data_IF_798118469203
#
_entry.id   IF_798118469203
#
_cell.length_a   1.000
_cell.length_b   1.000
_cell.length_c   1.000
_cell.angle_alpha   90.00
_cell.angle_beta   90.00
_cell.angle_gamma   90.00
#
_symmetry.space_group_name_H-M   'P 1'
#
loop_
_entity.id
_entity.type
_entity.pdbx_description
1 polymer ?
#
# COMPACT_ATOMS: atom_id res chain seq x y z
N UNK A 1 13.90 4.51 14.26
CA UNK A 1 12.95 4.82 13.65
C UNK A 1 12.96 4.70 11.79
N UNK A 2 11.78 4.46 11.36
CA UNK A 2 11.97 3.89 9.92
C UNK A 2 11.59 5.04 9.37
N UNK A 3 12.70 5.56 8.44
CA UNK A 3 12.33 6.55 7.28
C UNK A 3 11.40 6.10 6.32
N UNK A 4 10.98 7.04 5.49
CA UNK A 4 10.06 6.79 4.98
C UNK A 4 10.80 6.00 3.30
N UNK A 5 12.18 5.96 3.44
CA UNK A 5 12.56 5.18 2.07
C UNK A 5 12.40 3.81 2.64
N UNK A 6 13.32 3.84 4.17
CA UNK A 6 13.44 2.33 4.83
C UNK A 6 11.94 1.33 4.72
N UNK A 7 11.17 2.09 5.03
CA UNK A 7 9.83 1.80 4.70
C UNK A 7 9.31 1.16 3.63
N UNK A 8 9.75 2.26 2.44
CA UNK A 8 9.52 1.68 1.29
C UNK A 8 10.23 -0.03 0.83
N UNK A 9 11.41 0.13 1.24
CA UNK A 9 12.33 -1.06 1.00
C UNK A 9 12.11 -2.41 2.01
N UNK A 10 11.46 -2.04 2.64
CA UNK A 10 11.15 -2.89 3.99
C UNK A 10 9.88 -3.38 3.63
N UNK A 11 8.69 -3.06 2.45
CA UNK A 11 7.62 -3.49 2.00
C UNK A 11 7.85 -3.84 0.68
N UNK A 12 8.79 -3.36 -0.19
CA UNK A 12 8.92 -4.00 -1.32
C UNK A 12 9.03 -5.64 -1.41
N UNK A 13 9.67 -6.25 -0.91
CA UNK A 13 9.47 -8.06 -1.02
C UNK A 13 7.96 -8.07 -1.36
N UNK A 14 7.16 -8.31 -0.13
CA UNK A 14 5.81 -8.43 -0.11
C UNK A 14 4.69 -7.70 -1.50
N UNK A 15 5.35 -6.09 -1.54
CA UNK A 15 4.30 -5.50 -2.76
C UNK A 15 4.90 -6.56 -4.12
N UNK A 16 6.02 -6.77 -4.22
CA UNK A 16 6.21 -7.16 -5.42
C UNK A 16 5.78 -8.56 -5.65
N UNK A 17 6.01 -9.29 -4.64
CA UNK A 17 5.14 -10.58 -4.73
C UNK A 17 3.07 -10.73 -5.37
N UNK A 18 2.76 -9.70 -4.58
CA UNK A 18 1.24 -9.45 -5.15
C UNK A 18 1.02 -8.56 -6.38
N UNK A 19 2.01 -7.88 -6.36
CA UNK A 19 1.96 -7.15 -8.02
C UNK A 19 2.15 -8.31 -8.82
N UNK A 20 3.19 -8.97 -8.41
CA UNK A 20 3.07 -10.67 -10.04
C UNK A 20 2.16 -11.40 -9.53
N UNK A 21 1.40 -11.53 -9.09
CA UNK A 21 0.12 -12.37 -8.41
C UNK A 21 -1.05 -11.68 -9.43
N UNK A 22 -1.37 -10.17 -9.63
CA UNK A 22 -1.90 -9.28 -9.86
C UNK A 22 -1.37 -10.10 -11.60
N UNK A 23 -0.59 -9.60 -11.91
CA UNK A 23 -0.13 -10.18 -13.31
C UNK A 23 -0.68 -11.41 -13.81
N UNK A 24 0.37 -12.18 -13.34
CA UNK A 24 0.03 -13.99 -13.57
C UNK A 24 -2.10 -14.40 -13.68
N UNK A 25 -2.53 -13.83 -12.59
CA UNK A 25 -4.14 -13.95 -12.96
C UNK A 25 -4.85 -13.20 -14.48
N UNK A 26 -4.00 -11.62 -14.20
CA UNK A 26 -4.80 -11.21 -15.71
C UNK A 26 -4.08 -12.23 -16.64
N UNK A 27 -3.28 -12.41 -16.63
CA UNK A 27 -2.56 -13.32 -17.42
C UNK A 27 -3.35 -14.49 -18.02
N UNK A 28 -3.57 -15.14 -16.83
CA UNK A 28 -4.92 -16.23 -17.18
C UNK A 28 -5.98 -15.79 -17.30
N UNK A 29 -6.50 -15.01 -17.18
CA UNK A 29 -7.96 -14.28 -17.60
C UNK A 29 -7.50 -14.13 -19.23
N UNK A 30 -6.44 -13.26 -19.74
CA UNK A 30 -6.31 -13.23 -21.07
C UNK A 30 -6.10 -14.31 -21.81
N UNK A 31 -5.56 -15.31 -21.44
CA UNK A 31 -5.03 -16.54 -22.33
C UNK A 31 -6.70 -17.76 -22.32
N UNK A 32 -7.50 -17.30 -21.19
CA UNK A 32 -8.72 -18.20 -21.76
C UNK A 32 -9.53 -17.39 -22.60
N UNK A 33 -10.04 -16.31 -22.64
CA UNK A 33 -10.51 -14.94 -23.50
C UNK A 33 -9.77 -15.20 -25.04
N UNK A 34 -8.71 -15.47 -25.22
CA UNK A 34 -8.35 -15.49 -26.67
C UNK A 34 -8.70 -17.10 -27.13
N UNK A 35 -9.50 -16.91 -29.25
CA UNK A 35 -10.02 -17.66 -29.20
C UNK A 35 -9.54 -17.71 -30.81
N UNK A 36 -9.59 -18.58 -31.49
CA UNK A 36 -9.18 -18.75 -33.02
C UNK A 36 -10.30 -19.01 -33.99
N UNK A 37 -11.79 -19.02 -33.61
CA UNK A 37 -12.93 -18.73 -34.21
C UNK A 37 -13.14 -17.15 -34.19
N UNK A 38 -13.50 -17.16 -35.40
CA UNK A 38 -14.20 -15.65 -35.86
C UNK A 38 -15.62 -15.31 -35.13
N UNK A 39 -15.77 -14.34 -34.75
CA UNK A 39 -16.84 -14.29 -33.21
C UNK A 39 -17.79 -13.56 -33.93
N UNK A 40 -18.60 -13.35 -34.25
CA UNK A 40 -19.78 -12.34 -34.82
C UNK A 40 -20.97 -12.45 -34.31
N UNK A 41 -21.92 -11.63 -34.63
CA UNK A 41 -23.04 -11.45 -33.81
C UNK A 41 -24.15 -12.73 -33.55
N UNK A 42 -23.67 -13.40 -34.40
CA UNK A 42 -24.56 -15.06 -34.77
C UNK A 42 -24.02 -16.16 -33.68
N UNK A 43 -22.79 -16.05 -33.50
CA UNK A 43 -22.37 -16.57 -32.40
C UNK A 43 -21.42 -16.54 -30.89
N UNK A 44 -21.53 -15.30 -30.71
CA UNK A 44 -20.84 -14.10 -29.51
C UNK A 44 -21.79 -15.06 -28.34
N UNK A 45 -22.98 -15.69 -28.32
CA UNK A 45 -23.49 -16.24 -27.25
C UNK A 45 -23.16 -17.30 -27.09
N UNK A 46 -22.80 -17.73 -28.26
CA UNK A 46 -21.94 -19.57 -28.05
C UNK A 46 -20.12 -19.41 -27.30
N UNK A 47 -19.75 -18.31 -28.20
CA UNK A 47 -18.61 -18.07 -27.20
C UNK A 47 -18.34 -18.06 -25.77
N UNK A 48 -19.54 -16.96 -25.31
CA UNK A 48 -20.30 -16.76 -23.92
C UNK A 48 -20.09 -17.56 -23.04
N UNK A 49 -20.88 -18.71 -23.76
CA UNK A 49 -21.33 -20.24 -22.79
C UNK A 49 -19.96 -21.00 -22.51
N UNK A 50 -18.74 -20.97 -23.82
CA UNK A 50 -17.73 -21.85 -23.79
C UNK A 50 -16.65 -20.96 -22.59
N UNK A 51 -16.47 -19.87 -22.52
CA UNK A 51 -16.22 -19.23 -21.90
C UNK A 51 -16.30 -18.95 -20.23
N UNK A 52 -17.76 -18.59 -20.33
CA UNK A 52 -18.22 -19.25 -18.54
C UNK A 52 -17.90 -20.48 -17.85
N UNK A 53 -17.37 -21.62 -19.09
CA UNK A 53 -17.26 -22.63 -18.84
C UNK A 53 -16.14 -23.03 -18.22
N UNK A 54 -15.03 -22.00 -18.44
CA UNK A 54 -13.58 -22.48 -18.00
C UNK A 54 -13.82 -21.56 -16.68
N UNK A 55 -15.04 -20.82 -16.41
CA UNK A 55 -14.20 -20.10 -14.72
C UNK A 55 -13.89 -21.24 -13.68
N UNK A 56 -14.53 -22.33 -13.40
CA UNK A 56 -13.56 -23.66 -12.31
C UNK A 56 -11.95 -23.57 -12.51
N UNK A 57 -12.02 -23.63 -14.44
CA UNK A 57 -10.63 -23.52 -14.50
C UNK A 57 -9.66 -22.28 -14.34
N UNK A 58 -10.13 -21.44 -14.71
CA UNK A 58 -9.81 -20.02 -13.86
C UNK A 58 -9.89 -20.08 -11.90
N UNK A 59 -10.88 -20.40 -11.86
CA UNK A 59 -10.52 -20.65 -10.37
C UNK A 59 -9.79 -21.46 -9.60
N UNK A 60 -9.10 -22.67 -10.14
CA UNK A 60 -8.01 -23.39 -9.88
C UNK A 60 -7.06 -22.49 -10.38
N UNK A 61 -6.53 -22.43 -11.34
CA UNK A 61 -5.29 -21.42 -11.53
C UNK A 61 -5.15 -20.64 -10.73
N UNK A 62 -5.99 -19.56 -10.45
CA UNK A 62 -5.81 -18.14 -9.01
C UNK A 62 -5.63 -18.85 -8.08
N UNK A 63 -6.01 -19.93 -7.45
CA UNK A 63 -5.80 -20.67 -6.13
C UNK A 63 -4.59 -21.31 -5.94
N UNK A 64 -4.10 -21.93 -7.19
CA UNK A 64 -2.77 -22.38 -7.48
C UNK A 64 -1.37 -21.47 -7.07
N UNK A 65 -1.97 -20.25 -8.20
CA UNK A 65 -1.27 -18.92 -7.88
C UNK A 65 -0.94 -18.58 -6.78
N UNK A 66 -2.05 -18.41 -5.85
CA UNK A 66 -2.18 -17.89 -4.24
C UNK A 66 -1.19 -19.09 -3.75
N UNK A 67 -1.30 -20.09 -3.53
CA UNK A 67 -0.96 -21.08 -2.63
C UNK A 67 1.02 -20.87 -3.38
N UNK A 68 1.45 -20.71 -3.95
CA UNK A 68 2.64 -20.54 -4.74
C UNK A 68 3.47 -19.45 -3.86
N UNK A 69 2.85 -18.67 -3.56
CA UNK A 69 3.24 -17.19 -3.25
C UNK A 69 2.69 -17.66 -1.40
N UNK A 70 2.42 -18.06 -1.23
CA UNK A 70 1.78 -18.22 0.76
C UNK A 70 3.52 -18.54 1.29
N UNK A 71 3.97 -19.12 1.12
CA UNK A 71 4.83 -20.04 1.62
C UNK A 71 6.44 -18.50 1.94
N UNK A 72 6.32 -17.71 1.04
CA UNK A 72 7.13 -16.62 0.21
C UNK A 72 6.53 -15.21 0.89
N UNK A 73 4.56 -15.39 1.09
CA UNK A 73 4.58 -13.44 1.63
C UNK A 73 4.51 -14.10 3.38
N UNK A 74 4.27 -15.22 3.91
CA UNK A 74 4.74 -15.37 5.52
C UNK A 74 6.27 -15.35 5.65
N UNK A 75 7.33 -15.47 5.19
CA UNK A 75 8.62 -15.55 5.15
C UNK A 75 8.98 -14.20 5.07
N UNK A 76 8.21 -13.58 4.35
CA UNK A 76 8.44 -11.54 3.68
C UNK A 76 8.26 -10.95 4.64
N UNK A 77 6.83 -11.59 5.10
CA UNK A 77 6.12 -10.92 6.46
C UNK A 77 6.38 -10.59 8.07
N UNK A 78 7.21 -12.08 8.49
CA UNK A 78 8.04 -12.19 9.39
C UNK A 78 9.38 -11.54 9.68
N UNK A 79 9.96 -11.29 8.12
CA UNK A 79 11.13 -10.30 8.37
C UNK A 79 10.85 -9.16 7.94
N UNK A 80 10.01 -8.52 8.01
CA UNK A 80 9.52 -7.22 7.98
C UNK A 80 8.66 -6.35 9.00
N UNK A 81 8.79 -7.55 10.08
CA UNK A 81 7.99 -7.48 11.42
C UNK A 81 9.26 -7.17 12.30
N UNK A 82 9.97 -8.46 12.19
CA UNK A 82 11.78 -8.37 12.97
C UNK A 82 11.75 -7.05 12.27
N UNK A 83 12.40 -6.68 10.75
CA UNK A 83 13.20 -5.55 10.68
C UNK A 83 12.65 -4.00 10.87
N UNK A 84 11.53 -4.30 10.81
CA UNK A 84 10.87 -2.86 10.88
C UNK A 84 10.88 -2.61 13.20
N UNK A 85 10.85 -3.93 13.49
CA UNK A 85 11.09 -3.81 15.09
C UNK A 85 12.51 -3.53 15.20
N UNK A 86 13.40 -3.78 14.77
CA UNK A 86 15.46 -3.83 14.96
C UNK A 86 15.43 -1.93 14.44
N UNK A 87 15.23 -1.84 13.25
CA UNK A 87 15.57 -0.31 12.70
C UNK A 87 14.45 0.72 13.84
N UNK A 88 13.69 0.06 14.50
CA UNK A 88 12.51 1.00 15.33
C UNK A 88 13.48 1.27 16.75
N UNK A 89 13.75 0.33 17.29
CA UNK A 89 13.90 0.16 18.86
C UNK A 89 15.51 0.29 18.90
N UNK A 90 16.39 -0.33 17.82
CA UNK A 90 17.46 -0.20 18.41
C UNK A 90 18.42 1.17 18.96
N UNK A 91 18.05 2.30 17.84
CA UNK A 91 18.72 2.90 18.23
C UNK A 91 18.36 3.98 19.69
N UNK A 92 16.85 3.90 20.10
CA UNK A 92 16.54 4.59 20.96
C UNK A 92 16.61 3.61 21.98
N UNK A 93 16.50 2.33 22.42
CA UNK A 93 17.22 1.48 22.88
C UNK A 93 18.43 1.78 23.76
N UNK A 94 19.63 1.57 22.56
CA UNK A 94 20.94 2.77 22.75
C UNK A 94 21.06 3.65 24.21
N UNK A 95 20.24 4.10 23.52
CA UNK A 95 20.26 5.88 24.01
C UNK A 95 19.58 5.98 25.49
N UNK A 96 18.53 4.85 25.64
CA UNK A 96 17.51 4.76 27.00
C UNK A 96 18.61 3.99 27.70
N UNK A 97 19.36 3.22 27.25
CA UNK A 97 20.11 2.19 28.19
C UNK A 97 21.20 2.79 29.25
N UNK A 98 22.01 4.02 28.19
CA UNK A 98 22.71 4.47 28.85
C UNK A 98 22.18 5.45 29.81
N UNK A 99 20.81 6.02 29.75
CA UNK A 99 20.41 6.80 30.69
C UNK A 99 20.20 6.01 31.97
N UNK A 100 20.02 4.82 31.88
CA UNK A 100 18.97 3.64 32.69
C UNK A 100 20.21 3.59 33.57
N UNK A 101 21.88 3.14 32.77
CA UNK A 101 23.19 2.94 33.63
C UNK A 101 23.38 4.54 34.47
N UNK A 102 23.13 5.49 33.60
CA UNK A 102 23.45 6.84 34.49
C UNK A 102 22.31 6.99 35.72
N UNK A 103 21.29 6.02 35.98
CA UNK A 103 20.42 6.06 37.14
C UNK A 103 19.17 6.91 36.73
N UNK A 104 19.27 7.80 35.60
CA UNK A 104 18.23 8.84 35.14
C UNK A 104 16.79 8.32 34.75
N UNK A 105 16.73 6.94 34.32
CA UNK A 105 15.31 6.57 33.84
C UNK A 105 15.80 5.05 34.72
N UNK A 106 14.68 4.42 34.58
CA UNK A 106 14.06 3.01 34.87
C UNK A 106 15.46 2.23 34.51
N UNK A 107 15.41 0.66 34.95
CA UNK A 107 16.08 -0.10 33.87
C UNK A 107 14.84 -1.11 33.47
N UNK A 108 15.49 -1.59 32.21
CA UNK A 108 15.07 -2.46 31.02
C UNK A 108 15.17 -3.75 31.14
N UNK A 109 14.94 -4.81 31.25
CA UNK A 109 15.33 -6.19 30.58
C UNK A 109 16.12 -6.41 28.76
N UNK A 110 16.87 -6.93 28.88
CA UNK A 110 17.85 -7.08 27.36
C UNK A 110 16.58 -7.04 26.39
N UNK A 111 16.60 -6.50 25.34
CA UNK A 111 15.62 -6.18 24.34
C UNK A 111 15.00 -7.77 23.57
N UNK A 112 15.87 -8.53 23.81
CA UNK A 112 15.49 -9.72 23.13
C UNK A 112 14.85 -10.36 24.37
N UNK A 113 14.90 -10.22 25.66
CA UNK A 113 14.24 -10.73 26.80
C UNK A 113 13.28 -10.22 27.31
N UNK A 114 12.86 -9.42 26.40
CA UNK A 114 11.22 -8.31 26.58
C UNK A 114 10.03 -8.91 26.20
N UNK A 115 9.24 -9.47 27.03
CA UNK A 115 8.30 -10.07 26.60
C UNK A 115 7.28 -9.35 26.05
N UNK A 116 6.91 -8.06 26.36
CA UNK A 116 6.50 -6.94 25.39
C UNK A 116 6.27 -7.09 24.42
N UNK A 117 7.69 -6.90 23.99
CA UNK A 117 8.15 -6.90 22.63
C UNK A 117 7.80 -7.99 21.82
N UNK A 118 7.95 -9.12 22.32
CA UNK A 118 7.73 -10.08 21.92
C UNK A 118 5.99 -10.88 22.21
N UNK A 119 5.55 -10.27 22.18
CA UNK A 119 3.99 -10.38 22.26
C UNK A 119 3.36 -9.38 21.86
N UNK A 120 3.75 -8.44 21.31
CA UNK A 120 3.54 -7.34 20.74
C UNK A 120 4.00 -7.57 18.71
N UNK A 121 5.01 -8.60 18.89
CA UNK A 121 5.30 -8.90 17.28
C UNK A 121 4.28 -9.75 17.19
N UNK A 122 4.26 -10.80 18.35
CA UNK A 122 3.24 -12.23 17.66
C UNK A 122 1.84 -11.26 17.39
N UNK A 123 1.36 -10.71 18.01
CA UNK A 123 0.17 -9.70 17.73
C UNK A 123 0.41 -9.65 16.07
N UNK A 124 1.08 -8.63 15.74
CA UNK A 124 1.14 -8.22 14.69
C UNK A 124 1.21 -9.08 13.53
N UNK A 125 1.81 -10.07 13.56
CA UNK A 125 2.42 -11.27 12.41
C UNK A 125 0.66 -11.66 12.51
N UNK A 126 0.25 -12.17 13.60
CA UNK A 126 -1.27 -12.92 13.48
C UNK A 126 -2.40 -12.30 12.44
N UNK A 127 -2.19 -10.70 13.17
CA UNK A 127 -3.04 -9.81 12.29
C UNK A 127 -2.87 -9.12 10.90
N UNK A 128 -1.80 -9.55 10.45
CA UNK A 128 -1.35 -9.14 9.78
C UNK A 128 -1.20 -10.15 8.48
N UNK A 129 -1.15 -11.57 9.03
CA UNK A 129 -1.46 -12.73 7.95
C UNK A 129 -2.61 -12.92 8.15
N UNK A 130 -3.59 -12.81 8.90
CA UNK A 130 -5.54 -13.06 8.55
C UNK A 130 -5.84 -11.76 7.39
N UNK A 131 -5.16 -10.44 8.09
CA UNK A 131 -5.65 -9.63 7.08
C UNK A 131 -5.14 -9.94 5.19
N UNK A 132 -3.47 -10.24 5.06
CA UNK A 132 -3.35 -11.20 3.67
C UNK A 132 -4.05 -12.05 3.61
N UNK A 133 -4.89 -13.02 4.15
CA UNK A 133 -5.11 -14.22 3.91
C UNK A 133 -7.32 -13.74 3.42
N UNK A 134 -7.58 -12.82 3.79
CA UNK A 134 -8.56 -12.09 3.80
C UNK A 134 -8.55 -11.43 2.38
N UNK A 135 -7.67 -11.21 2.23
CA UNK A 135 -7.05 -10.39 0.96
C UNK A 135 -6.89 -11.52 -0.33
N UNK A 136 -6.00 -12.48 -0.26
CA UNK A 136 -6.09 -13.79 -0.76
C UNK A 136 -7.53 -13.92 -1.52
N UNK A 137 -8.67 -14.08 0.02
CA UNK A 137 -9.70 -14.55 -0.45
C UNK A 137 -10.57 -13.62 -1.76
N UNK A 138 -10.38 -12.30 -1.06
CA UNK A 138 -11.14 -11.16 -2.16
C UNK A 138 -10.53 -11.36 -3.86
N UNK A 139 -9.35 -11.21 -3.58
CA UNK A 139 -8.43 -11.42 -4.55
C UNK A 139 -9.09 -12.23 -5.54
N UNK A 140 -9.28 -13.81 -5.04
CA UNK A 140 -9.81 -15.54 -5.98
C UNK A 140 -11.29 -14.96 -6.44
N UNK A 141 -11.86 -14.13 -5.33
CA UNK A 141 -13.72 -13.91 -5.93
C UNK A 141 -13.47 -12.84 -6.60
N UNK A 142 -13.02 -11.84 -6.39
CA UNK A 142 -13.04 -10.48 -7.52
C UNK A 142 -12.28 -10.96 -8.75
N UNK A 143 -11.26 -11.89 -9.24
CA UNK A 143 -10.55 -12.28 -10.15
C UNK A 143 -11.94 -13.28 -11.27
N UNK A 144 -12.20 -13.98 -10.55
CA UNK A 144 -13.99 -14.94 -11.56
C UNK A 144 -14.63 -13.82 -11.96
N UNK A 145 -14.81 -12.61 -11.00
CA UNK A 145 -15.72 -11.26 -11.23
C UNK A 145 -15.48 -10.46 -12.29
N UNK A 146 -13.96 -9.91 -12.38
CA UNK A 146 -13.53 -9.43 -13.64
C UNK A 146 -13.54 -10.29 -14.70
N UNK A 147 -13.34 -11.84 -14.89
CA UNK A 147 -13.53 -12.25 -15.65
C UNK A 147 -14.83 -12.77 -16.48
N UNK A 148 -16.09 -12.48 -15.63
CA UNK A 148 -17.49 -12.43 -15.78
C UNK A 148 -17.91 -11.30 -16.60
N UNK A 149 -17.08 -10.14 -15.87
CA UNK A 149 -17.72 -8.95 -16.28
C UNK A 149 -16.61 -8.60 -17.57
N UNK A 150 -15.96 -9.16 -17.89
CA UNK A 150 -15.24 -9.24 -19.19
C UNK A 150 -16.09 -9.77 -20.39
N UNK A 151 -16.44 -11.11 -20.28
CA UNK A 151 -16.75 -11.89 -20.71
C UNK A 151 -18.46 -11.16 -21.55
N UNK A 152 -19.22 -10.46 -20.49
CA UNK A 152 -20.47 -10.02 -20.63
C UNK A 152 -20.96 -8.63 -21.55
N UNK A 153 -19.44 -7.86 -21.11
CA UNK A 153 -19.57 -6.87 -21.39
C UNK A 153 -19.07 -6.53 -22.76
N UNK A 154 -18.18 -7.60 -23.20
CA UNK A 154 -17.79 -7.86 -24.56
C UNK A 154 -18.94 -8.46 -25.43
N UNK A 155 -19.29 -9.25 -24.99
CA UNK A 155 -20.72 -10.15 -25.64
C UNK A 155 -21.71 -9.08 -25.90
N UNK A 156 -21.87 -8.06 -25.02
CA UNK A 156 -23.24 -7.32 -25.54
C UNK A 156 -23.01 -6.26 -26.63
N UNK A 157 -21.43 -5.56 -26.43
CA UNK A 157 -20.67 -5.20 -27.12
C UNK A 157 -20.79 -5.56 -28.66
N UNK A 158 -20.14 -6.72 -29.16
CA UNK A 158 -20.63 -6.97 -30.59
C UNK A 158 -22.19 -7.30 -30.78
N UNK A 159 -23.37 -7.91 -30.10
CA UNK A 159 -24.29 -8.01 -29.97
C UNK A 159 -25.15 -6.86 -30.75
N UNK A 160 -25.27 -5.58 -30.04
CA UNK A 160 -25.23 -4.14 -30.39
C UNK A 160 -24.39 -3.82 -31.66
N UNK A 161 -23.54 -4.68 -32.39
CA UNK A 161 -22.82 -4.14 -33.39
C UNK A 161 -21.98 -2.80 -32.91
N UNK A 162 -21.75 -2.23 -31.55
CA UNK A 162 -20.46 -1.05 -31.72
C UNK A 162 -19.37 -1.40 -31.95
N UNK A 163 -18.96 -2.63 -31.83
CA UNK A 163 -17.65 -3.28 -31.60
C UNK A 163 -17.60 -4.51 -32.21
N UNK A 164 -16.27 -4.84 -33.19
CA UNK A 164 -15.75 -6.16 -32.99
C UNK A 164 -15.68 -6.93 -32.19
N UNK A 165 -15.32 -8.33 -31.85
CA UNK A 165 -15.00 -9.39 -31.07
C UNK A 165 -14.09 -9.19 -30.49
N UNK A 166 -12.95 -8.65 -31.23
CA UNK A 166 -11.57 -8.33 -31.13
C UNK A 166 -11.41 -7.28 -30.27
N UNK A 167 -11.82 -5.86 -30.66
CA UNK A 167 -12.43 -4.52 -29.95
C UNK A 167 -12.84 -4.83 -28.89
N UNK A 168 -13.93 -5.63 -28.49
CA UNK A 168 -14.61 -5.72 -27.59
C UNK A 168 -14.25 -6.03 -26.23
N UNK A 169 -13.53 -7.76 -26.76
CA UNK A 169 -12.44 -8.00 -25.48
C UNK A 169 -11.50 -7.38 -25.01
N UNK A 170 -10.32 -6.71 -26.25
CA UNK A 170 -9.40 -6.08 -25.43
C UNK A 170 -9.43 -4.27 -25.14
N UNK A 171 -11.29 -3.92 -25.60
CA UNK A 171 -11.42 -2.79 -24.31
C UNK A 171 -11.93 -3.31 -23.69
N UNK A 172 -12.54 -3.92 -23.17
CA UNK A 172 -12.75 -4.42 -21.67
C UNK A 172 -11.84 -5.20 -21.16
N UNK A 173 -11.34 -5.53 -21.13
CA UNK A 173 -9.84 -6.43 -20.98
C UNK A 173 -9.06 -5.70 -20.35
N UNK A 174 -8.70 -3.82 -21.28
CA UNK A 174 -7.84 -3.21 -20.87
C UNK A 174 -8.19 -1.36 -19.83
N UNK A 175 -9.87 -1.84 -19.68
CA UNK A 175 -10.35 -1.42 -18.72
C UNK A 175 -10.19 -1.93 -16.87
N UNK A 176 -10.15 -3.38 -17.03
CA UNK A 176 -10.16 -3.52 -15.87
C UNK A 176 -8.57 -3.95 -15.64
N UNK A 177 -7.82 -4.26 -16.79
CA UNK A 177 -5.94 -3.42 -15.93
C UNK A 177 -5.91 -2.16 -15.77
N UNK A 178 -6.62 -1.27 -15.95
CA UNK A 178 -6.65 0.11 -15.24
C UNK A 178 -6.84 -0.03 -14.56
N UNK A 179 -8.55 -0.40 -13.70
CA UNK A 179 -8.95 -0.66 -12.76
C UNK A 179 -7.87 -1.37 -11.67
N UNK A 180 -7.41 -2.76 -12.14
CA UNK A 180 -6.90 -3.79 -11.39
C UNK A 180 -7.57 -4.22 -10.60
N UNK A 181 -7.51 -5.81 -10.37
CA UNK A 181 -8.01 -6.67 -9.54
C UNK A 181 -8.73 -6.28 -8.66
N UNK A 182 -10.03 -5.85 -7.55
CA UNK A 182 -9.90 -5.03 -6.54
C UNK A 182 -9.89 -6.33 -5.36
N UNK A 183 -8.26 -5.73 -4.31
CA UNK A 183 -8.21 -6.62 -3.25
C UNK A 183 -9.08 -6.44 -1.67
N UNK A 184 -9.75 -5.47 -1.93
CA UNK A 184 -10.39 -4.66 -0.72
C UNK A 184 -11.57 -4.25 -1.67
N UNK A 185 -12.89 -4.68 -1.17
CA UNK A 185 -14.36 -4.06 -1.14
C UNK A 185 -14.58 -3.28 0.23
N UNK A 186 -14.29 -1.90 0.05
CA UNK A 186 -14.95 -1.46 1.61
C UNK A 186 -16.37 -1.09 1.49
N UNK A 187 -17.00 -0.90 2.92
CA UNK A 187 -18.29 -0.64 3.31
C UNK A 187 -18.99 0.46 2.47
N UNK A 188 -18.35 1.31 1.90
CA UNK A 188 -19.03 2.34 0.77
C UNK A 188 -18.75 1.76 -0.84
N UNK A 189 -19.01 0.56 -0.91
CA UNK A 189 -18.61 -0.06 -1.85
C UNK A 189 -17.23 0.57 -3.08
N UNK A 190 -16.04 1.43 -2.36
CA UNK A 190 -15.20 1.59 -3.14
C UNK A 190 -14.12 0.39 -3.26
N UNK A 191 -13.92 -0.10 -4.76
CA UNK A 191 -12.64 -1.05 -4.77
C UNK A 191 -11.59 -0.97 -4.99
N UNK A 192 -10.80 -1.14 -4.03
CA UNK A 192 -9.11 -0.93 -4.26
C UNK A 192 -8.27 -1.84 -4.60
N UNK A 193 -7.73 -1.80 -6.04
CA UNK A 193 -6.81 -2.62 -6.49
C UNK A 193 -5.40 -2.99 -5.27
N UNK A 194 -4.95 -4.23 -5.65
CA UNK A 194 -3.77 -5.16 -4.95
C UNK A 194 -2.55 -3.80 -5.44
N UNK A 195 -2.58 -2.84 -6.12
CA UNK A 195 -1.14 -2.12 -6.48
C UNK A 195 -1.66 -1.06 -5.61
N UNK A 196 -3.14 -0.41 -4.88
CA UNK A 196 -3.47 0.43 -4.05
C UNK A 196 -3.31 -0.27 -2.79
N UNK A 197 -3.89 -1.28 -2.33
CA UNK A 197 -4.66 -2.07 -1.06
C UNK A 197 -3.02 -2.51 -0.19
N UNK A 198 -2.33 -3.11 -1.08
CA UNK A 198 -1.35 -3.87 -0.61
C UNK A 198 -0.44 -3.08 -0.26
N UNK A 199 0.71 -2.51 -0.47
CA UNK A 199 1.30 -1.60 -0.24
C UNK A 199 1.13 -0.37 0.92
N UNK A 200 -0.59 0.00 0.93
CA UNK A 200 -1.02 0.33 2.03
C UNK A 200 -1.49 -0.15 3.61
N UNK A 201 -1.99 -1.27 3.17
CA UNK A 201 -1.63 -2.40 4.43
C UNK A 201 -0.42 -3.03 5.01
N UNK A 202 0.62 -3.22 3.78
CA UNK A 202 2.20 -3.81 4.06
C UNK A 202 2.83 -2.34 5.40
N UNK A 203 2.60 -1.02 4.65
CA UNK A 203 3.38 -0.29 5.30
C UNK A 203 3.25 0.45 6.59
N UNK A 204 1.55 -0.09 7.01
CA UNK A 204 0.81 0.21 7.79
C UNK A 204 0.94 -0.81 8.64
N UNK A 205 1.76 -2.24 8.72
CA UNK A 205 1.66 -3.09 9.59
C UNK A 205 3.16 -2.56 9.92
N UNK A 206 4.24 -2.77 9.30
CA UNK A 206 5.54 -2.12 9.25
C UNK A 206 5.70 -1.05 10.22
N UNK A 207 4.93 0.35 9.82
CA UNK A 207 4.36 1.24 10.54
C UNK A 207 4.42 1.29 12.08
N UNK A 208 2.91 0.28 12.10
CA UNK A 208 2.94 -0.09 13.52
C UNK A 208 3.54 -0.98 14.40
N UNK A 209 3.74 -2.07 14.17
CA UNK A 209 5.23 -2.18 14.66
C UNK A 209 6.28 -1.74 14.79
N UNK A 210 6.83 -0.72 14.44
CA UNK A 210 7.14 0.08 14.89
C UNK A 210 6.99 1.29 16.11
N UNK A 211 6.32 1.51 15.69
CA UNK A 211 5.17 2.58 16.44
C UNK A 211 5.32 1.87 17.70
N UNK A 212 4.61 0.88 18.13
CA UNK A 212 4.18 0.25 19.14
C UNK A 212 5.42 -0.72 19.96
N UNK A 213 6.35 -1.29 19.43
CA UNK A 213 7.58 -1.63 19.92
C UNK A 213 8.57 -0.82 20.28
N UNK A 214 8.31 0.65 20.04
CA UNK A 214 9.08 1.88 20.52
C UNK A 214 8.48 2.44 22.00
N UNK A 215 6.72 2.38 21.73
CA UNK A 215 5.85 2.44 23.16
C UNK A 215 6.43 1.53 23.75
N UNK A 216 6.17 0.28 23.45
CA UNK A 216 6.31 -1.38 24.73
C UNK A 216 8.11 -1.06 25.41
N UNK A 217 8.96 -0.23 24.38
CA UNK A 217 10.11 -0.32 24.81
C UNK A 217 10.45 0.95 26.05
N UNK A 218 9.76 2.25 25.74
CA UNK A 218 9.77 3.17 26.44
C UNK A 218 8.74 3.03 27.82
N UNK A 219 7.46 2.33 27.99
CA UNK A 219 7.03 1.79 28.86
C UNK A 219 7.96 0.79 30.26
N UNK A 220 8.99 -0.01 28.96
CA UNK A 220 10.28 -0.97 29.87
C UNK A 220 11.22 -0.19 30.69
N UNK A 221 11.73 0.88 30.15
CA UNK A 221 12.16 2.35 30.89
C UNK A 221 11.77 3.33 31.68
N UNK A 222 10.17 3.03 32.13
CA UNK A 222 9.08 4.09 32.82
C UNK A 222 9.42 5.63 31.78
N UNK A 223 9.05 5.66 30.87
CA UNK A 223 9.42 6.48 29.49
C UNK A 223 8.36 6.85 29.66
N UNK A 224 7.32 7.94 30.11
CA UNK A 224 5.97 8.12 29.54
C UNK A 224 5.76 9.14 28.80
N UNK A 225 6.51 10.35 28.54
CA UNK A 225 6.64 11.21 27.40
C UNK A 225 7.23 11.64 26.03
N UNK A 226 6.52 11.65 25.23
CA UNK A 226 7.16 11.96 23.45
C UNK A 226 7.30 13.25 22.92
N UNK A 227 8.53 13.62 22.67
CA UNK A 227 8.18 14.84 21.06
C UNK A 227 7.45 14.21 20.14
N UNK A 228 6.88 14.33 19.60
CA UNK A 228 6.71 14.18 18.31
C UNK A 228 7.18 14.76 17.00
N UNK A 229 7.88 13.78 15.77
CA UNK A 229 8.75 14.28 14.94
C UNK A 229 7.98 15.73 13.92
N UNK A 230 8.57 16.57 13.54
CA UNK A 230 7.99 17.23 12.45
C UNK A 230 8.11 16.83 10.98
N UNK A 231 7.27 17.27 10.28
CA UNK A 231 7.82 17.42 8.60
C UNK A 231 6.87 17.96 7.80
N UNK A 232 7.72 18.73 6.57
CA UNK A 232 6.76 19.43 5.65
C UNK A 232 5.84 18.69 5.09
N UNK A 233 4.53 19.00 4.77
CA UNK A 233 3.14 18.45 3.83
C UNK A 233 2.84 17.23 5.14
N UNK A 234 2.96 17.59 6.16
CA UNK A 234 2.31 16.26 6.71
C UNK A 234 0.35 17.17 6.69
N UNK A 235 -0.34 15.82 6.62
CA UNK A 235 -1.57 15.86 6.84
C UNK A 235 -2.56 16.55 7.53
N UNK A 236 -3.75 17.56 7.51
CA UNK A 236 -4.61 18.30 8.23
C UNK A 236 -4.76 17.28 9.38
N UNK A 237 -4.39 16.24 9.94
CA UNK A 237 -4.73 15.40 10.86
C UNK A 237 -3.53 15.13 11.86
N UNK A 238 -2.54 15.65 11.41
CA UNK A 238 -0.94 15.07 11.85
C UNK A 238 -0.58 16.66 12.28
N UNK A 239 -0.88 17.36 10.98
CA UNK A 239 -0.20 19.41 11.06
C UNK A 239 -0.62 19.20 13.27
N UNK A 240 -1.58 19.85 13.48
CA UNK A 240 -1.76 20.34 14.19
C UNK A 240 -0.64 19.72 15.76
N UNK A 241 -0.14 18.84 15.98
CA UNK A 241 0.54 18.28 16.71
C UNK A 241 2.15 17.91 16.87
N UNK A 242 2.38 18.31 15.26
CA UNK A 242 3.98 17.87 14.87
C UNK A 242 4.84 19.13 15.92
N UNK A 243 5.98 18.80 16.52
CA UNK A 243 6.82 19.61 17.57
C UNK A 243 6.38 19.47 18.85
N UNK A 244 5.29 18.60 18.91
CA UNK A 244 4.83 19.14 20.52
C UNK A 244 5.18 17.60 21.46
N UNK A 245 5.31 17.97 22.95
CA UNK A 245 5.59 17.10 23.92
C UNK A 245 4.08 16.58 23.89
N UNK A 246 3.69 15.22 24.04
CA UNK A 246 2.94 14.71 25.06
C UNK A 246 2.91 13.38 25.57
N UNK A 247 2.00 13.50 26.69
CA UNK A 247 1.96 12.25 27.67
C UNK A 247 1.20 10.89 27.25
N UNK A 248 2.12 10.04 26.73
CA UNK A 248 1.42 8.59 26.00
C UNK A 248 -0.11 8.31 27.49
N UNK A 249 0.74 8.31 28.56
CA UNK A 249 -0.39 7.58 29.30
C UNK A 249 -1.26 8.51 30.58
N UNK A 250 -1.15 9.87 30.60
CA UNK A 250 -1.69 10.90 30.80
C UNK A 250 -1.91 10.53 32.57
N UNK A 251 -0.32 10.87 32.97
CA UNK A 251 0.19 10.53 33.92
C UNK A 251 0.74 12.10 34.35
N UNK A 252 0.97 13.17 33.63
CA UNK A 252 1.70 14.36 33.47
C UNK A 252 0.38 15.48 33.53
N UNK A 253 0.70 15.94 34.76
CA UNK A 253 0.03 17.51 34.94
C UNK A 253 0.67 18.54 34.17
N UNK A 254 1.62 18.30 33.50
CA UNK A 254 2.58 19.81 33.04
C UNK A 254 2.39 19.15 31.28
N UNK A 255 2.42 18.29 30.65
CA UNK A 255 1.95 18.07 29.16
C UNK A 255 0.89 17.33 28.47
N UNK A 256 -0.08 17.63 27.59
CA UNK A 256 -1.14 17.22 27.23
C UNK A 256 -1.25 15.29 27.13
N UNK A 257 -1.98 14.86 27.25
CA UNK A 257 -2.15 13.19 26.98
C UNK A 257 -2.61 13.25 25.10
N UNK A 258 -1.56 12.26 24.59
CA UNK A 258 -1.74 12.08 23.43
C UNK A 258 -3.16 11.21 23.00
N UNK A 259 -3.59 11.12 23.91
CA UNK A 259 -5.33 10.71 23.56
C UNK A 259 -5.96 11.88 22.95
N UNK A 260 -5.42 13.30 23.81
CA UNK A 260 -5.79 14.52 22.72
C UNK A 260 -5.99 14.62 21.55
N UNK A 261 -4.98 14.03 21.23
CA UNK A 261 -4.77 14.53 19.71
C UNK A 261 -5.95 13.50 18.52
N UNK A 262 -5.75 13.39 17.73
CA UNK A 262 -6.07 12.40 16.48
C UNK A 262 -5.52 11.43 16.40
N UNK A 263 -4.39 10.75 17.75
CA UNK A 263 -3.53 9.07 17.60
C UNK A 263 -5.38 8.19 18.07
N UNK A 264 -4.48 7.12 17.38
CA UNK A 264 -6.19 6.10 17.31
C UNK A 264 -7.02 5.71 16.07
N UNK A 265 -7.01 7.31 15.30
CA UNK A 265 -7.96 7.87 14.18
C UNK A 265 -6.90 6.80 12.94
N UNK A 266 -7.97 6.37 12.12
CA UNK A 266 -6.88 5.80 10.60
C UNK A 266 -6.13 7.20 9.89
N UNK A 267 -7.15 8.12 9.74
CA UNK A 267 -6.06 9.44 8.87
C UNK A 267 -5.65 10.62 10.57
N UNK A 268 -5.04 9.59 11.51
CA UNK A 268 -4.52 10.56 13.00
C UNK A 268 -3.17 10.63 12.89
N UNK A 269 -2.23 10.93 14.03
CA UNK A 269 -1.38 11.17 14.49
C UNK A 269 -0.36 9.23 14.50
N UNK A 270 0.69 9.18 13.44
CA UNK A 270 0.56 7.63 13.77
C UNK A 270 0.04 6.64 13.06
N UNK A 271 -1.43 7.30 12.26
CA UNK A 271 -2.24 6.64 11.72
C UNK A 271 -1.52 6.08 10.04
N UNK A 272 -2.16 5.32 9.37
CA UNK A 272 -2.05 4.59 7.98
C UNK A 272 -0.98 5.71 7.08
N UNK A 273 -0.35 5.47 6.88
CA UNK A 273 0.78 6.19 5.81
C UNK A 273 1.56 7.43 6.39
N UNK A 274 1.27 7.56 8.05
CA UNK A 274 1.89 8.54 8.46
C UNK A 274 3.00 8.47 8.35
N UNK A 275 4.15 9.48 8.67
CA UNK A 275 5.73 9.70 8.47
C UNK A 275 6.14 10.60 9.60
N UNK A 276 5.04 10.31 10.95
CA UNK A 276 6.06 10.91 12.12
C UNK A 276 6.28 9.58 12.91
N UNK A 277 7.14 10.36 13.85
CA UNK A 277 7.54 9.49 14.99
C UNK A 277 7.53 9.65 16.16
N UNK A 278 7.11 8.97 17.36
CA UNK A 278 7.62 9.22 18.52
C UNK A 278 9.03 9.25 19.13
N UNK A 279 9.74 10.24 19.76
CA UNK A 279 10.62 10.29 20.19
C UNK A 279 10.80 10.39 21.36
N UNK A 280 11.68 9.28 22.72
CA UNK A 280 11.24 9.71 24.25
C UNK A 280 11.93 11.13 24.24
N UNK A 281 11.02 11.60 25.28
CA UNK A 281 11.52 12.61 26.05
C UNK A 281 11.21 12.72 27.77
N UNK A 282 12.60 12.84 27.92
CA UNK A 282 12.58 13.44 29.47
C UNK A 282 13.12 14.43 29.59
N UNK A 283 12.10 15.29 30.73
CA UNK A 283 12.30 16.04 31.62
C UNK A 283 13.93 16.28 32.02
N UNK A 284 14.50 17.55 31.59
CA UNK A 284 15.71 18.07 32.32
C UNK A 284 16.63 17.24 31.49
N UNK A 285 16.93 16.21 30.44
CA UNK A 285 18.02 15.36 29.75
C UNK A 285 17.56 15.49 28.21
N UNK A 286 16.34 15.73 28.22
CA UNK A 286 16.03 16.17 26.40
C UNK A 286 15.70 17.23 25.96
N UNK A 287 16.68 18.11 25.00
CA UNK A 287 16.59 18.83 24.19
C UNK A 287 15.34 18.56 23.17
N UNK A 288 14.32 19.65 23.33
CA UNK A 288 13.49 19.90 22.04
C UNK A 288 13.95 19.51 20.39
N UNK A 289 13.91 19.13 19.76
CA UNK A 289 14.41 18.76 18.40
C UNK A 289 13.42 19.63 17.12
N UNK A 290 11.95 19.56 17.60
CA UNK A 290 11.29 19.90 16.69
C UNK A 290 9.96 20.82 16.87
N UNK A 291 10.13 21.98 15.56
CA UNK A 291 9.30 22.85 15.62
C UNK A 291 7.92 22.52 14.50
N UNK A 292 6.91 22.97 14.82
CA UNK A 292 5.70 22.71 14.05
C UNK A 292 6.37 23.69 12.49
N UNK A 293 6.06 23.42 11.28
CA UNK A 293 5.98 24.04 10.14
C UNK A 293 4.99 24.59 10.05
N UNK A 294 5.33 25.89 9.20
CA UNK A 294 4.32 27.18 8.96
C UNK A 294 3.10 26.20 8.41
N UNK A 295 1.69 27.23 8.75
CA UNK A 295 0.58 26.07 8.43
C UNK A 295 0.46 26.04 6.58
N UNK A 296 0.44 27.33 6.40
CA UNK A 296 0.27 27.34 4.15
C UNK A 296 1.40 27.01 4.05
N UNK A 297 2.73 26.86 4.20
CA UNK A 297 3.39 26.14 3.16
C UNK A 297 3.61 24.45 4.08
N UNK A 298 2.96 23.75 4.71
CA UNK A 298 2.71 22.54 4.94
C UNK A 298 1.25 22.29 3.89
N UNK A 299 0.68 22.91 4.09
CA UNK A 299 -0.90 22.74 3.43
C UNK A 299 -0.70 22.26 1.74
N UNK A 300 -0.29 23.56 1.20
CA UNK A 300 0.34 23.41 -0.08
C UNK A 300 1.53 21.73 0.03
N UNK A 301 2.72 21.83 0.19
CA UNK A 301 3.41 20.33 0.15
C UNK A 301 2.44 18.99 -0.08
N UNK A 302 1.28 19.46 1.22
CA UNK A 302 0.35 18.02 1.19
C UNK A 302 0.19 17.66 -0.01
N UNK A 303 -0.88 18.97 -0.24
CA UNK A 303 -1.91 19.01 -1.55
C UNK A 303 -0.77 18.78 -2.95
N UNK A 304 0.21 19.21 -2.86
CA UNK A 304 0.78 18.87 -4.07
C UNK A 304 1.12 17.46 -3.67
N UNK A 305 1.93 16.60 -2.89
CA UNK A 305 2.00 15.06 -3.06
C UNK A 305 0.36 14.54 -3.10
N UNK A 306 -0.50 15.25 -2.93
CA UNK A 306 -1.72 13.63 -3.26
C UNK A 306 -1.87 14.29 -4.56
N UNK A 307 -1.79 15.55 -5.32
CA UNK A 307 -1.53 15.72 -7.02
C UNK A 307 -0.65 14.78 -7.74
N UNK A 308 0.68 14.77 -7.10
CA UNK A 308 1.49 14.08 -7.51
C UNK A 308 1.16 12.25 -7.41
N UNK A 309 0.74 12.02 -6.44
CA UNK A 309 0.33 10.37 -6.25
C UNK A 309 -0.95 10.16 -7.12
N UNK A 310 -1.45 11.03 -7.35
CA UNK A 310 -2.73 10.71 -8.61
C UNK A 310 -2.02 10.76 -9.37
N UNK A 311 -1.20 11.82 -10.01
CA UNK A 311 -0.51 11.55 -11.22
C UNK A 311 0.59 9.93 -11.46
N UNK A 312 0.79 9.91 -10.99
CA UNK A 312 1.94 8.43 -10.15
C UNK A 312 0.79 6.90 -10.26
N UNK A 313 -0.48 7.51 -9.90
CA UNK A 313 -1.54 6.08 -9.92
C UNK A 313 -1.85 5.91 -11.68
N UNK A 314 -2.03 7.19 -12.31
CA UNK A 314 -2.83 7.38 -13.52
C UNK A 314 -1.88 6.85 -14.55
N UNK A 315 -0.13 7.21 -13.97
CA UNK A 315 0.98 6.64 -15.01
C UNK A 315 0.89 5.30 -15.41
N UNK A 316 0.60 4.36 -14.27
CA UNK A 316 0.47 2.87 -13.78
C UNK A 316 -0.63 2.60 -14.92
N UNK A 317 -2.07 2.87 -14.84
CA UNK A 317 -2.88 2.50 -15.29
C UNK A 317 -2.79 2.55 -16.63
N UNK A 318 -2.33 3.57 -17.00
CA UNK A 318 -1.93 3.34 -18.42
C UNK A 318 -1.04 2.49 -18.92
N UNK A 319 0.28 2.55 -18.11
CA UNK A 319 0.99 1.53 -18.19
C UNK A 319 0.46 -0.01 -18.30
N UNK A 320 -0.27 -0.12 -17.32
CA UNK A 320 -1.29 -1.21 -17.41
C UNK A 320 -2.45 -1.43 -18.29
N UNK A 321 -2.64 -0.66 -19.14
CA UNK A 321 -3.93 -0.79 -20.03
C UNK A 321 -2.82 -1.13 -21.43
N UNK A 322 -1.44 -0.57 -21.45
CA UNK A 322 -0.93 -0.78 -22.60
C UNK A 322 -0.09 -2.16 -22.62
N UNK A 323 0.25 -2.69 -21.57
CA UNK A 323 0.41 -4.52 -21.49
C UNK A 323 -0.50 -5.42 -22.17
N UNK A 324 -2.02 -5.02 -21.56
CA UNK A 324 -2.81 -6.13 -21.99
C UNK A 324 -3.10 -5.23 -23.72
N UNK A 325 -3.67 -4.09 -24.05
CA UNK A 325 -3.69 -3.74 -25.44
C UNK A 325 -2.32 -4.33 -26.44
N UNK A 326 -1.08 -4.84 -25.84
CA UNK A 326 -0.34 -5.21 -27.11
C UNK A 326 -0.51 -6.62 -26.94
N UNK A 327 -1.28 -7.28 -26.25
CA UNK A 327 -1.52 -9.31 -26.53
C UNK A 327 -2.73 -8.86 -26.96
N UNK A 328 -3.58 -7.86 -27.32
CA UNK A 328 -5.69 -8.35 -27.64
C UNK A 328 -5.66 -7.10 -28.94
N UNK A 329 -4.90 -6.08 -28.57
CA UNK A 329 -5.52 -4.96 -29.48
C UNK A 329 -4.96 -4.97 -30.91
N UNK A 330 -5.08 -3.79 -31.75
CA UNK A 330 -4.61 -3.99 -33.10
C UNK A 330 -3.14 -3.02 -32.67
N UNK A 331 -2.13 -2.77 -33.90
CA UNK A 331 -1.13 -2.04 -33.71
C UNK A 331 -1.63 -0.81 -33.88
N UNK A 332 -2.28 -0.21 -34.34
CA UNK A 332 -3.14 1.20 -33.89
C UNK A 332 -3.79 1.85 -32.00
N UNK A 333 -3.99 0.32 -31.97
CA UNK A 333 -4.23 0.45 -30.53
C UNK A 333 -3.18 0.47 -29.85
N UNK A 334 -2.43 -0.40 -29.98
CA UNK A 334 -1.06 -0.47 -29.23
C UNK A 334 -0.44 1.31 -29.20
N UNK A 335 -0.09 1.72 -30.44
CA UNK A 335 0.43 3.25 -30.77
C UNK A 335 -0.28 4.54 -30.12
N UNK A 336 -1.96 4.51 -29.38
CA UNK A 336 -2.50 5.27 -28.91
C UNK A 336 -2.34 4.75 -27.80
N UNK A 337 -2.08 3.77 -27.37
CA UNK A 337 -2.31 3.44 -25.65
C UNK A 337 -0.49 3.48 -25.69
N UNK A 338 0.43 3.63 -26.28
CA UNK A 338 1.77 4.31 -25.79
C UNK A 338 2.17 5.62 -25.84
N UNK A 339 1.16 6.04 -26.87
CA UNK A 339 0.66 8.11 -26.54
C UNK A 339 0.37 8.56 -25.44
N UNK A 340 -0.64 7.94 -25.06
CA UNK A 340 -1.44 7.61 -23.32
C UNK A 340 -0.48 7.97 -22.23
N UNK A 341 0.25 6.65 -22.24
CA UNK A 341 1.42 6.84 -21.37
C UNK A 341 2.49 8.08 -21.62
N UNK A 342 3.18 8.26 -22.35
CA UNK A 342 3.86 9.08 -22.66
C UNK A 342 2.90 10.65 -22.68
N UNK A 343 1.81 11.41 -23.06
CA UNK A 343 1.77 12.02 -22.02
C UNK A 343 1.06 12.24 -20.70
N UNK A 344 0.92 11.04 -20.12
CA UNK A 344 0.69 11.33 -18.70
C UNK A 344 2.57 11.35 -18.40
N UNK A 345 3.35 10.82 -18.90
CA UNK A 345 4.28 10.71 -18.13
C UNK A 345 4.51 12.60 -18.18
N UNK A 346 4.43 13.13 -19.46
CA UNK A 346 4.63 14.81 -19.35
C UNK A 346 4.35 15.81 -19.04
N UNK A 347 2.47 14.73 -18.61
CA UNK A 347 2.39 15.73 -17.80
C UNK A 347 2.97 16.02 -15.90
N UNK A 348 3.48 14.62 -15.10
CA UNK A 348 4.32 14.25 -14.31
C UNK A 348 5.34 15.56 -14.78
N UNK A 349 6.39 15.44 -15.77
CA UNK A 349 7.44 16.37 -15.47
C UNK A 349 7.16 17.89 -15.52
N UNK A 350 6.06 18.14 -16.41
CA UNK A 350 5.27 19.31 -16.00
C UNK A 350 5.41 20.00 -14.51
N UNK A 351 4.71 18.55 -13.99
CA UNK A 351 4.28 19.36 -13.06
C UNK A 351 5.48 19.11 -11.47
N UNK A 352 6.53 18.44 -12.03
CA UNK A 352 7.39 18.35 -11.21
C UNK A 352 8.43 19.52 -11.26
N UNK A 353 8.24 19.90 -12.42
CA UNK A 353 9.20 21.23 -13.32
C UNK A 353 8.16 22.37 -12.02
N UNK A 354 7.31 22.11 -12.10
CA UNK A 354 6.58 23.16 -11.59
C UNK A 354 6.65 23.42 -10.11
N UNK A 355 6.50 22.87 -9.44
CA UNK A 355 6.72 22.14 -8.45
C UNK A 355 7.92 21.96 -7.43
N UNK A 356 8.57 21.78 -8.17
CA UNK A 356 10.16 22.16 -7.77
C UNK A 356 10.17 20.18 -6.91
N UNK A 357 9.01 19.61 -6.80
CA UNK A 357 8.60 18.25 -6.19
C UNK A 357 9.90 17.19 -6.69
N UNK A 358 10.39 16.34 -5.96
CA UNK A 358 10.95 14.70 -6.24
C UNK A 358 9.90 14.35 -6.76
N UNK A 359 10.65 14.08 -7.87
CA UNK A 359 9.74 12.66 -9.13
C UNK A 359 10.44 11.40 -8.81
N UNK A 360 9.74 10.17 -8.45
CA UNK A 360 9.07 9.45 -7.91
C UNK A 360 9.03 8.11 -8.97
N UNK A 361 10.15 7.79 -9.37
CA UNK A 361 10.17 7.33 -10.70
C UNK A 361 9.81 5.11 -10.15
N UNK A 362 9.87 4.69 -8.96
CA UNK A 362 9.73 3.84 -8.21
C UNK A 362 7.98 3.60 -8.27
N UNK A 363 7.08 4.69 -8.09
CA UNK A 363 6.03 4.42 -8.04
C UNK A 363 5.14 4.38 -8.94
N UNK A 364 5.66 5.17 -10.13
CA UNK A 364 5.30 4.92 -11.61
C UNK A 364 5.42 3.69 -12.41
N UNK A 365 6.04 2.69 -11.65
CA UNK A 365 6.46 1.38 -12.28
C UNK A 365 5.38 0.41 -12.52
N UNK A 366 4.99 -0.05 -13.12
CA UNK A 366 4.60 -1.46 -12.99
C UNK A 366 5.30 -2.93 -12.95
N UNK A 367 4.95 -3.69 -12.15
CA UNK A 367 5.87 -4.84 -12.37
C UNK A 367 6.70 -5.53 -13.69
N UNK A 368 7.53 -5.52 -13.89
CA UNK A 368 7.67 -6.09 -15.25
C UNK A 368 8.59 -8.05 -15.25
N UNK A 369 7.95 -8.66 -15.58
CA UNK A 369 9.04 -10.01 -16.17
C UNK A 369 10.35 -9.38 -16.84
#
# INVERSE_FOLDING_TARGET
>A
MLTPNQLEQLAKPLINIYGQLEIDIIKAIVKRLETKQDITKDNVLHWKFEKLRQLGDLNKDVIQLISLMTGKTEKELEKLIKESMKQSVQPMDNWLSGLADDGKIDKAPPLEQDTRIFNTLLTFQRQATSTLNLTNSTILQNSQQVYRDIISQSTVSVMTGMKTHQQAVADTAAKWAEKGIPALVDKKGRQWSIEGYIPMVVKSVANNVANQTQFDRMDSYGVDLIEISSHVGARPGCAPYQGRIFDRNGKSKKYPSLASTTYGKPAGIFGINCHHHPYPYIPGVSVKRYEPYPIEENAKAYEQSQQQRKMERDIRKAKNNLEVIRRLGTKEDVAAARKKVREKQANMRAFINDTGRTRRYDREQIIKK
#
